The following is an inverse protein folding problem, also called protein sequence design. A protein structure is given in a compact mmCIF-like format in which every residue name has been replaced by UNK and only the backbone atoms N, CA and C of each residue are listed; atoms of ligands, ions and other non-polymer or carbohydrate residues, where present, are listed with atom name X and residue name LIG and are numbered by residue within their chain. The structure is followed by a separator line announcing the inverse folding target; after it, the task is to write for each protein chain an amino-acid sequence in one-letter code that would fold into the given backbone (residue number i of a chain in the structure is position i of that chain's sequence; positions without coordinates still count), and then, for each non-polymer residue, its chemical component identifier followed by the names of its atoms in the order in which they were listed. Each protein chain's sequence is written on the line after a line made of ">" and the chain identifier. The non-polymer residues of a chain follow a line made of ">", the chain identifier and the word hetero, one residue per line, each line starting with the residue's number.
data_IF_747533318840
#
_entry.id   IF_747533318840
#
_cell.length_a   1.000
_cell.length_b   1.000
_cell.length_c   1.000
_cell.angle_alpha   90.00
_cell.angle_beta   90.00
_cell.angle_gamma   90.00
#
_symmetry.space_group_name_H-M   'P 1'
#
loop_
_entity.id
_entity.type
_entity.pdbx_description
1 polymer ?
#
# COMPACT_ATOMS: atom_id res chain seq x y z
N UNK A 1 4.88 -3.09 9.05
CA UNK A 1 3.92 -3.28 9.87
C UNK A 1 4.00 -3.17 11.30
N UNK A 2 5.01 -3.71 12.24
CA UNK A 2 5.31 -3.42 13.25
C UNK A 2 6.21 -1.48 13.11
N UNK A 3 6.84 -1.90 12.51
CA UNK A 3 7.63 -0.21 12.57
C UNK A 3 6.36 0.79 12.39
N UNK A 4 5.18 0.29 11.76
CA UNK A 4 3.99 1.85 11.88
C UNK A 4 3.71 1.19 12.88
N UNK A 5 3.04 0.34 13.53
CA UNK A 5 2.34 0.43 15.10
C UNK A 5 3.47 0.81 15.85
N UNK A 6 4.83 0.94 15.65
CA UNK A 6 5.56 1.54 16.77
C UNK A 6 6.11 2.84 16.63
N UNK A 7 5.00 3.50 15.20
CA UNK A 7 5.60 5.27 14.76
C UNK A 7 7.18 5.30 14.55
N UNK A 8 8.03 4.05 13.70
CA UNK A 8 9.03 3.89 13.45
C UNK A 8 8.95 4.14 12.02
N UNK A 9 9.03 4.95 11.42
CA UNK A 9 8.59 5.54 9.78
C UNK A 9 10.00 5.41 8.84
N UNK A 10 11.47 5.62 10.22
CA UNK A 10 13.02 5.36 9.39
C UNK A 10 12.92 4.16 8.68
N UNK A 11 12.61 2.79 9.62
CA UNK A 11 12.69 1.58 9.34
C UNK A 11 11.82 1.24 8.20
N UNK A 12 10.85 1.46 8.34
CA UNK A 12 10.00 1.49 7.09
C UNK A 12 10.29 1.83 6.01
N UNK A 13 11.32 3.10 5.98
CA UNK A 13 11.94 3.80 5.02
C UNK A 13 12.89 2.66 4.31
N UNK A 14 13.29 2.72 5.20
CA UNK A 14 14.73 1.55 5.61
C UNK A 14 14.31 0.15 4.61
N UNK A 15 13.18 0.20 4.95
CA UNK A 15 12.81 -1.53 4.45
C UNK A 15 12.19 -1.67 2.72
N UNK A 16 11.52 -0.44 2.43
CA UNK A 16 11.59 -0.11 1.28
C UNK A 16 12.50 0.38 0.09
N UNK A 17 13.29 1.22 0.85
CA UNK A 17 14.78 1.78 0.03
C UNK A 17 15.95 0.58 -0.43
N UNK A 18 16.08 0.17 0.96
CA UNK A 18 17.43 -0.81 1.11
C UNK A 18 17.42 -2.04 0.47
N UNK A 19 16.76 -3.14 1.02
CA UNK A 19 16.36 -4.29 0.26
C UNK A 19 16.57 -4.01 -1.75
N UNK A 20 16.70 -4.86 -2.07
CA UNK A 20 16.98 -5.01 -3.62
C UNK A 20 16.98 -6.16 -4.46
N UNK A 21 16.28 -6.25 -5.45
CA UNK A 21 15.91 -7.16 -6.56
C UNK A 21 17.17 -7.70 -7.43
N UNK A 22 18.14 -8.38 -7.37
CA UNK A 22 19.32 -8.28 -8.42
C UNK A 22 19.19 -9.11 -8.98
N UNK A 23 19.37 -9.23 -10.53
CA UNK A 23 19.34 -10.42 -11.60
C UNK A 23 20.36 -9.48 -12.38
N UNK A 24 20.82 -10.20 -13.43
CA UNK A 24 21.85 -9.72 -14.10
C UNK A 24 21.62 -8.39 -15.30
N UNK A 25 20.31 -8.17 -15.12
CA UNK A 25 19.79 -7.20 -16.25
C UNK A 25 19.20 -5.99 -15.50
N UNK A 26 18.46 -6.48 -13.79
CA UNK A 26 17.57 -5.94 -12.71
C UNK A 26 17.90 -5.81 -11.57
N UNK A 27 18.38 -4.25 -11.26
CA UNK A 27 18.48 -3.75 -10.20
C UNK A 27 17.27 -2.71 -9.83
N UNK A 28 15.82 -3.42 -9.14
CA UNK A 28 15.14 -3.30 -7.94
C UNK A 28 14.85 -2.97 -7.18
N UNK A 29 14.35 -1.93 -6.43
CA UNK A 29 13.53 -2.29 -5.03
C UNK A 29 12.55 -3.51 -5.11
N UNK A 30 12.55 -4.17 -4.00
CA UNK A 30 11.71 -5.89 -3.37
C UNK A 30 11.04 -4.94 -3.73
N UNK A 31 10.14 -4.19 -3.08
CA UNK A 31 8.38 -3.99 -3.38
C UNK A 31 8.10 -3.74 -4.73
N UNK A 32 8.94 -2.98 -5.50
CA UNK A 32 8.58 -3.14 -7.05
C UNK A 32 8.93 -4.44 -7.93
N UNK A 33 9.68 -4.90 -7.56
CA UNK A 33 9.79 -6.55 -8.02
C UNK A 33 9.36 -7.37 -7.50
N UNK A 34 8.82 -7.04 -6.28
CA UNK A 34 7.47 -8.29 -5.58
C UNK A 34 5.92 -7.54 -6.42
N UNK A 35 5.43 -6.74 -6.47
CA UNK A 35 4.73 -5.93 -7.50
C UNK A 35 4.11 -6.65 -8.77
N UNK A 36 5.80 -7.04 -9.41
CA UNK A 36 5.78 -7.61 -10.37
C UNK A 36 5.74 -9.03 -10.53
N UNK A 37 6.23 -9.59 -9.92
CA UNK A 37 6.23 -10.84 -8.97
C UNK A 37 4.67 -11.62 -9.19
N UNK A 38 3.83 -10.67 -8.43
CA UNK A 38 2.52 -10.74 -7.82
C UNK A 38 1.73 -10.68 -9.13
N UNK A 39 1.75 -10.11 -10.34
CA UNK A 39 1.03 -9.71 -11.42
C UNK A 39 0.94 -11.23 -12.14
N UNK A 40 1.79 -12.23 -11.40
CA UNK A 40 1.93 -13.42 -12.36
C UNK A 40 1.52 -14.65 -11.62
N UNK A 41 1.02 -14.36 -10.12
CA UNK A 41 0.58 -15.18 -9.69
C UNK A 41 -1.38 -15.22 -10.06
N UNK A 42 -1.96 -16.71 -10.11
CA UNK A 42 -2.92 -16.80 -10.33
C UNK A 42 -3.77 -17.05 -8.53
N UNK A 43 -4.93 -16.06 -8.91
CA UNK A 43 -5.74 -15.90 -7.53
C UNK A 43 -5.90 -17.32 -6.81
N UNK A 44 -6.33 -18.20 -7.98
CA UNK A 44 -6.71 -19.30 -7.40
C UNK A 44 -5.76 -20.40 -6.92
N UNK A 45 -4.43 -20.09 -7.06
CA UNK A 45 -3.49 -20.69 -6.27
C UNK A 45 -3.29 -20.66 -4.98
N UNK A 46 -3.49 -19.36 -4.23
CA UNK A 46 -3.57 -18.79 -3.21
C UNK A 46 -4.86 -18.83 -2.23
N UNK A 47 -5.59 -18.87 -2.37
CA UNK A 47 -7.46 -18.51 -2.03
C UNK A 47 -7.98 -19.36 -2.71
N UNK A 48 -9.14 -20.02 -2.31
CA UNK A 48 -10.30 -20.24 -2.49
C UNK A 48 -11.73 -19.68 -2.35
N UNK A 49 -11.40 -18.59 -2.02
CA UNK A 49 -12.29 -17.53 -2.04
C UNK A 49 -11.60 -16.58 -3.11
N UNK A 50 -13.29 -16.11 -3.80
CA UNK A 50 -13.23 -14.84 -4.70
C UNK A 50 -13.38 -13.51 -3.88
N UNK A 51 -12.05 -13.16 -3.92
CA UNK A 51 -12.03 -11.52 -3.49
C UNK A 51 -11.13 -10.75 -4.64
N UNK A 52 -11.41 -9.12 -4.12
CA UNK A 52 -11.10 -8.25 -5.51
C UNK A 52 -9.39 -7.88 -5.21
N UNK A 53 -8.53 -8.48 -4.03
CA UNK A 53 -7.33 -8.74 -3.50
C UNK A 53 -6.84 -10.02 -2.59
N UNK A 54 -7.36 -10.85 -3.63
CA UNK A 54 -6.72 -11.83 -3.13
C UNK A 54 -5.37 -12.47 -2.83
N UNK A 55 -3.88 -11.65 -2.95
CA UNK A 55 -2.62 -11.84 -2.92
C UNK A 55 -2.70 -10.91 -1.20
N UNK A 56 -3.51 -9.67 -1.41
CA UNK A 56 -3.24 -9.20 -0.38
C UNK A 56 -3.68 -9.85 1.26
N UNK A 57 -5.03 -10.16 0.98
CA UNK A 57 -5.88 -11.22 1.70
C UNK A 57 -4.89 -12.62 2.35
N UNK A 58 -4.22 -12.98 1.32
CA UNK A 58 -3.23 -14.03 2.02
C UNK A 58 -2.21 -13.75 2.47
N UNK A 59 -1.61 -12.53 2.54
CA UNK A 59 -0.42 -12.21 2.89
C UNK A 59 -0.67 -11.11 4.69
N UNK A 60 -2.35 -10.76 4.05
CA UNK A 60 -3.11 -10.04 5.65
C UNK A 60 -2.42 -11.39 6.49
N UNK A 61 -3.26 -12.43 6.28
CA UNK A 61 -3.29 -13.91 7.47
C UNK A 61 -2.05 -14.43 7.87
N UNK A 62 -1.17 -14.55 6.70
CA UNK A 62 0.06 -14.75 6.71
C UNK A 62 0.88 -14.22 7.70
N UNK A 63 0.97 -13.01 7.79
CA UNK A 63 1.48 -11.56 8.32
C UNK A 63 0.85 -11.88 9.66
N UNK A 64 -0.28 -11.65 9.88
CA UNK A 64 -1.11 -11.59 11.01
C UNK A 64 -0.76 -12.45 12.12
N UNK A 65 -0.61 -13.63 11.77
CA UNK A 65 -0.01 -15.14 12.50
C UNK A 65 1.36 -14.66 12.75
N UNK A 66 2.44 -14.10 11.63
CA UNK A 66 3.35 -13.98 12.70
C UNK A 66 4.20 -12.83 13.06
N UNK A 67 3.36 -11.68 13.23
CA UNK A 67 3.26 -10.42 14.21
C UNK A 67 2.31 -10.62 14.88
N UNK A 68 1.63 -11.87 15.67
CA UNK A 68 0.60 -11.60 16.72
C UNK A 68 1.74 -11.45 17.84
N UNK A 69 2.62 -11.53 18.58
CA UNK A 69 3.09 -11.14 19.72
C UNK A 69 3.33 -10.12 20.05
N UNK A 70 3.83 -9.22 18.44
CA UNK A 70 4.18 -7.87 18.45
C UNK A 70 3.26 -7.14 18.12
N UNK A 71 2.34 -6.94 17.80
CA UNK A 71 0.83 -6.21 17.81
C UNK A 71 -0.48 -7.46 18.18
N UNK A 72 -0.50 -7.12 19.31
CA UNK A 72 -1.88 -8.97 19.62
C UNK A 72 -2.99 -8.27 19.56
N UNK A 73 -3.22 -7.11 19.64
CA UNK A 73 -4.60 -6.62 18.88
C UNK A 73 -5.23 -6.28 17.48
N UNK A 74 -6.05 -6.88 17.06
CA UNK A 74 -6.49 -7.41 15.89
C UNK A 74 -6.74 -5.65 15.39
N UNK A 75 -7.12 -4.88 16.26
CA UNK A 75 -7.64 -3.37 15.50
C UNK A 75 -6.20 -2.68 15.07
N UNK A 76 -5.15 -2.91 16.11
CA UNK A 76 -4.00 -2.06 15.89
C UNK A 76 -3.34 -2.71 14.49
N UNK A 77 -3.34 -4.38 14.20
CA UNK A 77 -3.09 -4.83 13.59
C UNK A 77 -3.65 -4.35 12.09
N UNK A 78 -4.91 -4.16 11.81
CA UNK A 78 -5.81 -3.81 11.10
C UNK A 78 -5.03 -2.52 10.42
N UNK A 79 -5.27 -1.60 11.31
CA UNK A 79 -5.04 -0.25 10.76
C UNK A 79 -3.54 -0.15 10.29
N UNK A 80 -2.08 -0.88 11.19
CA UNK A 80 -1.02 -0.75 10.83
C UNK A 80 -0.80 -1.45 9.41
N UNK A 81 -1.69 -2.59 9.25
CA UNK A 81 -1.80 -3.32 7.68
C UNK A 81 -2.19 -2.38 6.70
N UNK A 82 -3.33 -1.54 6.40
CA UNK A 82 -3.99 -0.74 6.00
C UNK A 82 -3.21 0.24 5.40
N UNK A 83 -2.19 1.49 6.66
CA UNK A 83 -1.19 2.13 6.48
C UNK A 83 -0.14 1.84 5.81
N UNK A 84 0.18 0.43 6.16
CA UNK A 84 1.21 -0.32 4.86
C UNK A 84 1.22 -0.70 3.87
N UNK A 85 -0.42 -1.14 3.79
CA UNK A 85 -0.49 -1.53 2.16
C UNK A 85 -0.94 -0.05 1.21
N UNK A 86 -1.32 1.31 2.14
CA UNK A 86 -1.34 2.81 1.23
C UNK A 86 -0.10 3.21 1.00
N UNK A 87 1.05 2.91 1.91
CA UNK A 87 2.03 3.56 1.59
C UNK A 87 3.33 2.67 0.70
N UNK A 88 2.43 1.43 0.74
CA UNK A 88 3.17 0.78 -0.19
C UNK A 88 2.80 1.47 -1.69
N UNK A 89 1.01 1.26 -2.24
CA UNK A 89 0.72 2.09 -3.00
C UNK A 89 1.30 2.88 -3.66
N UNK A 90 1.13 4.22 -2.56
CA UNK A 90 2.22 5.37 -2.80
C UNK A 90 3.36 5.37 -3.47
N UNK A 91 4.68 4.88 -2.66
CA UNK A 91 5.72 4.41 -2.99
C UNK A 91 5.62 3.76 -4.12
N UNK A 92 5.25 3.06 -4.67
CA UNK A 92 5.29 2.42 -5.74
C UNK A 92 5.29 3.53 -7.19
N UNK A 93 4.16 3.69 -6.80
CA UNK A 93 3.40 4.97 -7.56
C UNK A 93 4.32 5.75 -7.99
N UNK A 94 4.75 6.20 -6.67
CA UNK A 94 6.04 7.64 -7.20
C UNK A 94 7.27 7.06 -8.04
N UNK A 95 7.54 5.44 -7.56
CA UNK A 95 8.70 5.06 -8.53
C UNK A 95 8.19 5.00 -9.84
N UNK A 96 6.51 4.52 -10.23
CA UNK A 96 6.61 4.12 -11.76
C UNK A 96 6.32 5.60 -12.04
N UNK A 97 6.15 6.74 -11.62
CA UNK A 97 5.71 7.79 -12.26
C UNK A 97 7.29 8.32 -12.98
N UNK A 98 8.41 8.22 -11.73
CA UNK A 98 9.57 8.30 -12.14
C UNK A 98 10.44 7.51 -12.60
N UNK A 99 10.32 6.61 -12.39
CA UNK A 99 11.18 5.63 -13.49
C UNK A 99 10.56 4.81 -14.75
N UNK A 100 9.38 4.75 -14.78
CA UNK A 100 8.67 4.17 -15.98
C UNK A 100 7.68 4.87 -16.84
N UNK A 101 6.96 6.15 -15.98
CA UNK A 101 6.19 7.29 -16.54
C UNK A 101 4.80 6.46 -16.94
N UNK A 102 4.50 5.49 -16.21
CA UNK A 102 3.16 4.59 -15.35
C UNK A 102 2.30 5.18 -14.14
N UNK A 103 1.15 5.43 -14.31
CA UNK A 103 0.14 6.15 -14.06
C UNK A 103 -0.33 4.47 -13.20
N UNK A 104 0.03 3.72 -12.24
CA UNK A 104 -0.12 2.40 -11.84
C UNK A 104 0.22 2.54 -10.62
N UNK A 105 -0.55 1.18 -9.70
CA UNK A 105 0.33 1.54 -8.04
C UNK A 105 -1.09 0.28 -7.77
N UNK A 106 0.00 -1.07 -7.38
CA UNK A 106 -1.11 -1.74 -6.97
C UNK A 106 -1.89 -1.44 -5.63
N UNK A 107 -3.60 -1.75 -6.17
CA UNK A 107 -4.63 -1.53 -4.95
C UNK A 107 -4.72 -2.38 -3.98
N UNK A 108 -4.77 -1.64 -2.38
CA UNK A 108 -4.33 -3.40 -1.33
C UNK A 108 -5.89 -2.94 -0.78
N UNK A 109 -5.97 -4.03 0.57
CA UNK A 109 -7.50 -4.63 1.18
C UNK A 109 -7.79 -3.13 1.83
N UNK A 110 -6.81 -1.84 1.53
CA UNK A 110 -7.67 -0.77 1.88
C UNK A 110 -8.77 -0.13 1.56
N UNK A 111 -8.57 0.13 0.45
CA UNK A 111 -9.32 0.33 -0.77
C UNK A 111 -10.85 -0.45 -1.01
N UNK A 112 -10.88 -1.82 -0.31
CA UNK A 112 -12.33 -2.27 -0.26
C UNK A 112 -12.78 -2.48 0.96
N UNK A 113 -12.76 -1.16 1.88
CA UNK A 113 -13.27 -1.01 3.34
C UNK A 113 -14.38 0.25 2.83
N UNK A 114 -15.44 -0.34 3.17
CA UNK A 114 -16.70 0.33 2.70
C UNK A 114 -16.43 1.87 3.43
N UNK A 115 -15.59 2.03 4.21
CA UNK A 115 -15.10 3.77 4.55
C UNK A 115 -13.96 4.10 3.93
N UNK A 116 -13.36 3.79 2.87
CA UNK A 116 -11.90 3.74 2.58
C UNK A 116 -11.53 5.82 2.13
N UNK A 117 -12.40 5.94 1.74
CA UNK A 117 -12.49 7.66 1.79
C UNK A 117 -12.22 8.30 2.99
N UNK A 118 -12.98 7.53 3.70
CA UNK A 118 -12.29 8.64 5.07
C UNK A 118 -11.15 8.02 5.72
N UNK A 119 -10.69 6.49 5.17
CA UNK A 119 -9.59 6.32 5.93
C UNK A 119 -7.96 7.18 5.10
N UNK A 120 -8.36 7.27 3.94
CA UNK A 120 -7.24 8.09 2.70
C UNK A 120 -7.29 9.67 3.44
N UNK A 121 -8.55 9.95 3.61
CA UNK A 121 -9.00 11.32 3.91
C UNK A 121 -8.25 11.44 5.06
N UNK A 122 -8.45 10.90 6.44
CA UNK A 122 -7.78 10.67 7.77
C UNK A 122 -6.42 10.94 7.59
N UNK A 123 -5.57 9.81 6.57
CA UNK A 123 -4.25 10.13 6.59
C UNK A 123 -3.70 11.48 5.33
N UNK A 124 -4.35 12.15 4.64
CA UNK A 124 -4.05 13.25 3.94
C UNK A 124 -4.41 14.50 5.32
N UNK A 125 -5.37 14.33 5.85
CA UNK A 125 -5.56 15.25 7.29
C UNK A 125 -4.51 15.37 8.12
N UNK A 126 -3.66 14.63 8.25
CA UNK A 126 -2.85 14.09 9.12
C UNK A 126 -1.55 14.78 8.34
N UNK A 127 -1.56 14.39 7.29
CA UNK A 127 0.12 14.94 6.74
C UNK A 127 -0.07 16.33 6.84
N UNK A 128 -1.51 16.66 6.49
CA UNK A 128 -1.65 18.30 6.27
C UNK A 128 -1.36 19.21 7.59
N UNK A 129 -1.75 18.82 8.78
CA UNK A 129 -2.01 18.94 9.68
C UNK A 129 -0.62 19.24 10.17
N UNK A 130 0.51 18.09 10.16
CA UNK A 130 1.52 18.04 10.77
C UNK A 130 2.95 18.45 9.65
N UNK A 131 2.57 18.96 8.65
CA UNK A 131 3.48 19.31 7.55
C UNK A 131 4.68 19.02 7.21
N UNK A 132 5.93 19.50 7.36
CA UNK A 132 7.20 19.12 7.64
C UNK A 132 7.69 18.35 9.07
N UNK A 133 6.60 18.31 10.07
CA UNK A 133 7.05 17.42 10.88
C UNK A 133 6.40 16.37 10.82
N UNK A 134 5.41 15.39 10.08
CA UNK A 134 4.98 14.33 9.50
C UNK A 134 5.88 13.36 9.56
N UNK A 135 5.89 12.43 10.87
CA UNK A 135 6.58 11.19 10.53
C UNK A 135 7.37 10.90 9.57
N UNK A 136 6.53 10.60 8.74
CA UNK A 136 6.90 9.93 6.96
C UNK A 136 7.61 10.95 6.13
N UNK A 137 7.46 12.40 6.16
CA UNK A 137 8.08 13.13 6.02
C UNK A 137 9.51 13.27 6.30
N UNK A 138 9.90 13.58 7.85
CA UNK A 138 10.67 13.51 8.77
C UNK A 138 11.60 12.31 7.58
N UNK A 139 11.07 10.94 7.93
CA UNK A 139 11.72 9.82 7.50
C UNK A 139 12.20 9.85 6.11
N UNK A 140 11.94 10.34 5.36
CA UNK A 140 12.15 10.55 3.86
C UNK A 140 11.43 10.10 2.93
N UNK A 141 9.70 10.27 3.32
CA UNK A 141 8.71 9.54 1.97
C UNK A 141 8.80 10.95 1.53
N UNK A 142 8.17 11.10 -0.25
CA UNK A 142 7.95 11.70 -1.04
C UNK A 142 9.17 12.53 -0.92
N UNK A 143 10.70 12.62 -0.87
CA UNK A 143 11.35 13.62 -0.42
C UNK A 143 10.81 14.92 0.55
N UNK A 144 9.89 14.80 1.61
CA UNK A 144 9.63 15.38 2.82
C UNK A 144 8.85 16.24 2.43
N UNK A 145 8.14 16.41 0.80
CA UNK A 145 7.20 16.94 0.27
C UNK A 145 6.05 16.65 0.50
N UNK A 146 5.47 17.56 1.52
CA UNK A 146 3.86 17.92 1.27
C UNK A 146 2.99 17.38 -0.17
N UNK A 147 3.37 18.73 -0.64
CA UNK A 147 3.18 18.83 -2.36
C UNK A 147 3.29 17.77 -3.25
N UNK A 148 4.79 17.23 -3.06
CA UNK A 148 5.09 15.31 -3.65
C UNK A 148 3.40 14.34 -3.21
N UNK A 149 3.55 14.38 -1.60
CA UNK A 149 2.84 13.54 -1.52
C UNK A 149 1.15 13.83 -1.48
N UNK A 150 0.99 15.15 -1.93
CA UNK A 150 -0.54 15.39 -2.56
C UNK A 150 -0.80 14.86 -3.96
N UNK A 151 0.03 15.47 -4.77
CA UNK A 151 0.07 14.78 -6.08
C UNK A 151 0.12 13.00 -6.12
N UNK A 152 0.71 12.35 -5.49
CA UNK A 152 0.64 10.52 -5.25
C UNK A 152 -0.58 10.24 -4.79
N UNK A 153 -1.22 10.88 -3.64
CA UNK A 153 -2.58 10.78 -2.90
C UNK A 153 -4.02 11.18 -4.18
N UNK A 154 -3.62 11.98 -4.53
CA UNK A 154 -4.59 12.09 -5.93
C UNK A 154 -4.66 11.67 -6.79
N UNK A 155 -3.75 10.83 -6.99
CA UNK A 155 -3.85 9.91 -8.18
C UNK A 155 -4.27 8.51 -7.67
N UNK A 156 -3.23 8.16 -7.00
CA UNK A 156 -3.86 7.15 -6.26
C UNK A 156 -5.23 6.85 -5.68
N UNK A 157 -6.23 8.02 -5.77
CA UNK A 157 -7.33 8.21 -4.91
C UNK A 157 -8.30 7.96 -6.14
N UNK A 158 -7.66 8.65 -7.55
CA UNK A 158 -8.62 8.14 -8.76
C UNK A 158 -8.41 6.82 -8.90
N UNK A 159 -7.49 6.46 -8.96
CA UNK A 159 -7.38 4.66 -9.46
C UNK A 159 -7.82 4.14 -8.60
N UNK A 160 -8.34 3.86 -6.56
CA UNK A 160 -8.89 3.99 -6.08
C UNK A 160 -10.36 3.58 -6.10
N UNK A 161 -10.77 4.81 -6.33
CA UNK A 161 -12.28 5.41 -7.11
C UNK A 161 -12.76 4.09 -8.42
N UNK A 162 -11.89 4.08 -9.44
CA UNK A 162 -12.24 3.24 -10.35
C UNK A 162 -12.25 1.67 -10.18
N UNK A 163 -11.32 0.95 -9.28
CA UNK A 163 -11.56 -0.06 -8.53
C UNK A 163 -12.97 -0.24 -7.85
N UNK A 164 -13.17 0.76 -6.93
CA UNK A 164 -14.58 0.66 -6.12
C UNK A 164 -16.00 0.70 -6.57
N UNK A 165 -15.68 1.79 -8.34
CA UNK A 165 -16.84 1.50 -9.37
C UNK A 165 -17.16 0.07 -10.39
N UNK A 166 -15.95 -0.52 -10.47
CA UNK A 166 -16.20 -0.79 -11.23
C UNK A 166 -16.59 -2.48 -9.89
N UNK A 167 -16.23 -2.45 -9.09
CA UNK A 167 -16.77 -3.83 -7.69
C UNK A 167 -17.95 -3.23 -7.50
N UNK A 168 -18.53 -1.81 -7.53
CA UNK A 168 -20.38 -2.09 -7.23
C UNK A 168 -21.14 -2.06 -9.21
N UNK A 169 -20.49 -2.21 -9.88
CA UNK A 169 -20.87 -3.10 -10.75
C UNK A 169 -20.71 -4.38 -11.52
N UNK A 170 -19.81 -4.81 -11.02
CA UNK A 170 -19.67 -5.98 -11.06
C UNK A 170 -20.75 -7.23 -10.85
N UNK A 171 -21.80 -7.10 -10.30
CA UNK A 171 -23.01 -7.87 -9.37
C UNK A 171 -24.04 -7.86 -10.95
N UNK A 172 -24.25 -7.30 -11.69
CA UNK A 172 -24.87 -6.43 -13.05
C UNK A 172 -23.90 -7.64 -13.85
N UNK A 173 -22.76 -8.14 -14.29
CA UNK A 173 -22.08 -9.06 -15.02
C UNK A 173 -22.24 -10.39 -14.77
N UNK A 174 -22.76 -10.76 -13.75
CA UNK A 174 -22.47 -11.97 -13.01
C UNK A 174 -24.04 -13.04 -13.03
N UNK A 175 -25.27 -11.58 -13.52
CA UNK A 175 -26.53 -12.50 -13.28
C UNK A 175 -26.57 -13.24 -14.65
#
# INVERSE_FOLDING_TARGET
>A
MASIAAGKYNTLKSLFDKPRYVKPFNNLPVYIASSLAIHNINPKDLTDIYSFTPINDYLYQMIRFSLKDLIPQDDRFNDAFNRFEYFLSLVTLDYNLTFKHIKSAPVGRYALLNQFHRFIDAIQLEAEKAATSWPPFVAGFFEGSLEKYKEMHKILRSEILEVFYMRQLAPSILK
#
